data_IF_046532668159
#
_entry.id   IF_046532668159
#
_cell.length_a   1.000
_cell.length_b   1.000
_cell.length_c   1.000
_cell.angle_alpha   90.00
_cell.angle_beta   90.00
_cell.angle_gamma   90.00
#
_symmetry.space_group_name_H-M   'P 1'
#
loop_
_entity.id
_entity.type
_entity.pdbx_description
1 polymer ?
#
# COMPACT_ATOMS: atom_id res chain seq x y z
N UNK A 1 -42.65 -32.13 19.36
CA UNK A 1 -43.89 -31.56 19.37
C UNK A 1 -43.63 -29.93 20.09
N UNK A 2 -44.46 -29.17 18.91
CA UNK A 2 -44.62 -27.67 18.88
C UNK A 2 -44.79 -26.89 20.38
N UNK A 3 -43.64 -26.38 20.98
CA UNK A 3 -43.99 -25.68 22.19
C UNK A 3 -44.28 -24.14 21.85
N UNK A 4 -45.33 -23.37 22.39
CA UNK A 4 -45.78 -22.25 21.66
C UNK A 4 -44.95 -20.56 21.56
N UNK A 5 -44.50 -20.05 20.78
CA UNK A 5 -43.67 -18.84 20.91
C UNK A 5 -44.64 -18.20 21.93
N UNK A 6 -44.19 -17.03 22.75
CA UNK A 6 -44.73 -15.71 23.44
C UNK A 6 -44.07 -14.80 22.78
N UNK A 7 -45.08 -13.55 21.79
CA UNK A 7 -44.59 -12.74 20.96
C UNK A 7 -44.14 -11.73 22.33
N UNK A 8 -43.18 -11.27 22.13
CA UNK A 8 -42.36 -10.54 23.36
C UNK A 8 -40.80 -10.80 23.64
N UNK A 9 -40.98 -11.97 23.72
CA UNK A 9 -38.86 -12.26 24.09
C UNK A 9 -38.14 -11.50 23.00
N UNK A 10 -37.12 -10.32 23.30
CA UNK A 10 -36.24 -10.14 22.59
C UNK A 10 -35.34 -11.25 22.55
N UNK A 11 -34.96 -12.03 21.66
CA UNK A 11 -33.99 -12.87 21.35
C UNK A 11 -32.77 -12.23 21.44
N UNK A 12 -32.52 -12.19 22.77
CA UNK A 12 -31.36 -11.61 23.39
C UNK A 12 -29.68 -12.43 22.22
N UNK A 13 -29.37 -12.01 21.44
CA UNK A 13 -28.20 -12.49 20.40
C UNK A 13 -27.16 -12.44 21.54
N UNK A 14 -26.36 -13.30 22.05
CA UNK A 14 -25.38 -13.62 22.74
C UNK A 14 -24.41 -13.42 21.61
N UNK A 15 -23.70 -12.62 20.85
CA UNK A 15 -22.68 -12.33 20.49
C UNK A 15 -21.88 -12.72 20.75
N UNK A 16 -21.28 -14.02 20.49
CA UNK A 16 -19.66 -14.03 21.27
C UNK A 16 -18.98 -13.88 19.60
N UNK A 17 -18.26 -12.65 19.60
CA UNK A 17 -17.45 -11.98 18.86
C UNK A 17 -16.18 -13.42 18.54
N UNK A 18 -16.04 -13.95 17.79
CA UNK A 18 -14.60 -14.93 17.77
C UNK A 18 -12.97 -13.75 17.77
N UNK A 19 -13.13 -12.42 17.79
CA UNK A 19 -12.22 -11.62 17.82
C UNK A 19 -13.06 -10.61 18.19
N UNK A 20 -12.93 -10.06 19.52
CA UNK A 20 -13.55 -8.76 20.03
C UNK A 20 -12.43 -7.33 19.86
N UNK A 21 -13.09 -6.54 19.03
CA UNK A 21 -12.45 -4.90 19.08
C UNK A 21 -12.48 -4.24 19.73
N UNK A 22 -11.57 -3.91 20.51
CA UNK A 22 -11.87 -2.75 21.76
C UNK A 22 -12.71 -1.89 21.45
N UNK A 23 -12.09 -1.35 20.54
CA UNK A 23 -12.43 0.22 20.07
C UNK A 23 -12.26 0.48 18.32
N UNK A 24 -12.75 1.71 18.11
CA UNK A 24 -12.61 1.67 16.64
C UNK A 24 -11.38 1.93 15.81
N UNK A 25 -10.57 2.39 16.79
CA UNK A 25 -9.20 2.64 16.41
C UNK A 25 -8.06 1.67 16.24
N UNK A 26 -8.32 0.43 16.65
CA UNK A 26 -8.06 -0.79 16.18
C UNK A 26 -8.98 -1.61 14.89
N UNK A 27 -9.99 -1.42 15.28
CA UNK A 27 -10.76 -2.14 14.05
C UNK A 27 -10.30 -0.89 12.42
N UNK A 28 -9.97 -0.14 12.85
CA UNK A 28 -9.50 1.00 11.74
C UNK A 28 -7.25 0.77 11.20
N UNK A 29 -7.13 0.28 12.48
CA UNK A 29 -5.37 0.08 11.88
C UNK A 29 -4.84 0.27 11.11
N UNK A 30 -5.48 -1.51 10.60
CA UNK A 30 -4.87 -1.91 9.15
C UNK A 30 -5.42 -0.82 8.07
N UNK A 31 -6.11 -0.02 7.78
CA UNK A 31 -6.29 1.26 7.46
C UNK A 31 -4.77 2.10 7.06
N UNK A 32 -4.82 2.63 8.78
CA UNK A 32 -4.04 3.81 8.90
C UNK A 32 -2.51 3.23 8.57
N UNK A 33 -2.40 1.95 9.13
CA UNK A 33 -1.06 1.32 8.19
C UNK A 33 -0.83 1.35 6.71
N UNK A 34 -1.68 0.87 6.01
CA UNK A 34 -1.60 0.79 4.81
C UNK A 34 -1.26 2.49 3.95
N UNK A 35 -2.51 3.25 4.85
CA UNK A 35 -2.24 4.91 4.69
C UNK A 35 -1.20 5.31 4.88
N UNK A 36 -0.49 5.60 6.10
CA UNK A 36 0.28 5.81 6.01
C UNK A 36 1.71 5.52 5.09
N UNK A 37 2.47 4.30 5.22
CA UNK A 37 2.96 3.35 3.94
C UNK A 37 2.86 4.49 2.42
N UNK A 38 1.74 4.37 2.55
CA UNK A 38 1.66 5.04 0.78
C UNK A 38 1.94 6.74 0.86
N UNK A 39 1.40 7.35 1.93
CA UNK A 39 1.88 8.71 2.13
C UNK A 39 3.69 9.06 2.08
N UNK A 40 4.23 7.66 2.88
CA UNK A 40 5.73 7.59 2.98
C UNK A 40 6.19 7.06 2.05
N UNK A 41 5.48 6.59 1.22
CA UNK A 41 5.80 6.38 -0.32
C UNK A 41 6.21 7.71 -1.05
N UNK A 42 4.96 8.46 -1.08
CA UNK A 42 4.92 9.76 -1.53
C UNK A 42 5.80 10.42 -1.21
N UNK A 43 6.25 10.84 0.16
CA UNK A 43 7.58 11.81 0.68
C UNK A 43 8.73 11.24 0.09
N UNK A 44 8.82 10.11 0.44
CA UNK A 44 10.15 9.46 -0.39
C UNK A 44 10.54 9.50 -1.82
N UNK A 45 9.63 9.55 -2.13
CA UNK A 45 9.86 9.80 -4.07
C UNK A 45 9.82 11.25 -3.99
N UNK A 46 9.50 12.15 -3.50
CA UNK A 46 9.44 13.72 -3.09
C UNK A 46 11.16 13.46 -3.58
N UNK A 47 11.54 13.24 -1.96
CA UNK A 47 12.98 13.50 -1.19
C UNK A 47 13.54 12.81 -2.35
N UNK A 48 13.80 11.53 -2.83
CA UNK A 48 14.43 10.84 -4.49
C UNK A 48 14.68 11.95 -5.48
N UNK A 49 13.52 12.14 -5.85
CA UNK A 49 13.43 13.16 -6.94
C UNK A 49 14.18 14.50 -6.99
N UNK A 50 14.61 15.07 -6.07
CA UNK A 50 15.23 16.24 -5.69
C UNK A 50 16.35 15.97 -5.15
N UNK A 51 17.06 14.57 -4.92
CA UNK A 51 18.38 14.22 -4.40
C UNK A 51 19.42 13.20 -5.10
N UNK A 52 18.70 12.59 -5.57
CA UNK A 52 19.03 11.23 -6.23
C UNK A 52 18.37 10.69 -7.73
N UNK A 53 17.67 12.32 -8.36
CA UNK A 53 17.77 11.98 -9.55
C UNK A 53 18.43 12.01 -11.00
N UNK A 54 19.52 11.82 -10.90
CA UNK A 54 20.68 12.10 -11.62
C UNK A 54 20.68 11.45 -12.84
N UNK A 55 20.74 11.94 -14.01
CA UNK A 55 21.15 11.43 -15.02
C UNK A 55 22.72 9.99 -15.38
N UNK A 56 21.85 9.14 -15.53
CA UNK A 56 23.06 8.03 -15.67
C UNK A 56 22.74 7.33 -17.00
N UNK A 57 24.20 7.02 -17.54
CA UNK A 57 24.34 6.35 -19.10
C UNK A 57 23.63 4.56 -18.65
N UNK A 58 24.33 4.06 -17.43
CA UNK A 58 23.77 2.78 -17.32
C UNK A 58 22.64 2.20 -15.93
N UNK A 59 21.85 1.35 -16.88
CA UNK A 59 20.35 1.54 -16.04
C UNK A 59 20.72 1.24 -14.45
N UNK A 60 21.60 0.06 -14.35
CA UNK A 60 22.37 -0.30 -13.26
C UNK A 60 22.32 1.09 -11.85
N UNK A 61 23.23 2.31 -12.87
CA UNK A 61 23.42 3.58 -11.85
C UNK A 61 22.36 3.83 -11.55
N UNK A 62 21.44 4.25 -12.74
CA UNK A 62 19.85 4.62 -12.42
C UNK A 62 19.39 4.01 -11.63
N UNK A 63 19.01 2.60 -11.65
CA UNK A 63 18.00 2.09 -11.06
C UNK A 63 18.23 2.24 -9.19
N UNK A 64 19.63 1.87 -9.04
CA UNK A 64 20.74 2.27 -7.46
C UNK A 64 20.02 3.51 -6.61
N UNK A 65 20.03 4.99 -8.03
CA UNK A 65 19.54 5.87 -7.68
C UNK A 65 18.15 6.12 -7.36
N UNK A 66 17.66 5.30 -8.23
CA UNK A 66 16.25 5.60 -7.74
C UNK A 66 15.05 4.08 -6.69
N UNK A 67 15.88 3.62 -6.51
CA UNK A 67 15.78 2.54 -5.79
C UNK A 67 16.35 2.19 -4.40
N UNK A 68 17.50 1.93 -4.35
CA UNK A 68 18.51 1.61 -3.61
C UNK A 68 18.78 2.73 -2.53
N UNK A 69 18.63 3.88 -2.72
CA UNK A 69 18.95 4.89 -1.56
C UNK A 69 17.41 5.07 -0.83
N UNK A 70 16.54 5.30 -2.19
CA UNK A 70 14.81 5.60 -1.21
C UNK A 70 14.94 4.01 -0.10
N UNK A 71 15.39 3.14 -0.35
CA UNK A 71 14.85 1.93 0.61
C UNK A 71 15.25 2.47 1.82
N UNK A 72 16.63 3.45 2.27
CA UNK A 72 17.11 3.22 3.68
C UNK A 72 15.81 3.88 4.56
N UNK A 73 14.56 5.25 3.65
CA UNK A 73 13.90 6.09 4.27
C UNK A 73 12.35 5.01 4.63
N UNK A 74 12.34 3.97 3.19
CA UNK A 74 11.37 3.22 3.31
C UNK A 74 11.76 1.97 4.92
N UNK A 75 12.75 1.51 4.89
CA UNK A 75 13.16 0.88 6.04
C UNK A 75 13.05 1.76 7.21
N UNK A 76 13.33 2.92 7.14
CA UNK A 76 12.89 3.55 8.54
C UNK A 76 11.99 3.88 8.76
N UNK A 77 11.10 4.09 7.88
CA UNK A 77 9.38 4.16 8.30
C UNK A 77 8.99 3.06 8.98
N UNK A 78 9.32 1.54 8.19
CA UNK A 78 8.77 0.30 8.48
C UNK A 78 9.43 0.38 9.89
N UNK A 79 9.85 0.26 10.17
CA UNK A 79 10.76 0.45 11.47
C UNK A 79 10.38 1.17 12.58
N UNK A 80 10.14 2.15 12.42
CA UNK A 80 9.16 3.20 13.12
C UNK A 80 7.40 3.23 13.22
N UNK A 81 6.93 2.50 12.12
CA UNK A 81 5.76 1.99 12.42
C UNK A 81 5.90 0.39 13.16
N UNK A 82 6.65 -0.32 13.16
CA UNK A 82 6.46 -1.69 13.35
C UNK A 82 6.36 -1.68 14.79
N UNK A 83 7.95 -0.02 15.21
CA UNK A 83 7.97 0.28 16.84
C UNK A 83 7.16 0.70 17.59
N UNK A 84 5.83 1.64 17.11
CA UNK A 84 4.81 2.32 17.28
C UNK A 84 3.83 1.37 17.69
N UNK A 85 3.74 0.17 16.78
CA UNK A 85 2.97 -1.12 17.55
C UNK A 85 3.40 -1.11 18.15
N UNK A 86 4.32 -2.36 18.44
CA UNK A 86 4.93 -2.74 19.61
C UNK A 86 5.14 -2.23 21.10
N UNK A 87 5.60 -0.60 20.98
CA UNK A 87 5.53 -0.16 22.20
C UNK A 87 3.98 0.86 22.69
N UNK A 88 3.38 0.86 21.87
CA UNK A 88 2.32 1.62 21.79
C UNK A 88 1.04 1.09 21.60
N UNK A 89 0.70 0.61 20.52
CA UNK A 89 -0.43 0.32 20.02
C UNK A 89 -0.74 -1.62 20.72
N UNK A 90 -0.39 -2.32 20.50
CA UNK A 90 -0.10 -3.84 20.83
C UNK A 90 -1.03 -4.80 19.89
N UNK A 91 -1.05 -4.17 18.67
CA UNK A 91 -1.92 -4.85 17.57
C UNK A 91 -1.37 -6.23 17.31
N UNK A 92 -0.05 -6.46 16.89
CA UNK A 92 0.61 -7.36 16.04
C UNK A 92 1.66 -8.03 16.88
N UNK A 93 1.87 -8.05 17.99
CA UNK A 93 2.74 -8.41 18.80
C UNK A 93 3.13 -9.72 19.03
N UNK A 94 2.59 -10.76 18.53
CA UNK A 94 2.33 -12.03 18.54
C UNK A 94 3.19 -12.54 17.19
N UNK A 95 3.13 -11.61 16.10
CA UNK A 95 3.47 -11.81 14.70
C UNK A 95 4.64 -10.76 14.23
N UNK A 96 5.47 -10.18 15.22
CA UNK A 96 5.81 -8.79 14.75
C UNK A 96 7.21 -8.98 13.70
N UNK A 97 7.26 -9.96 13.77
CA UNK A 97 8.47 -10.30 12.35
C UNK A 97 7.70 -10.56 11.37
N UNK A 98 6.69 -11.21 10.66
CA UNK A 98 5.71 -11.29 9.90
C UNK A 98 4.80 -9.98 9.68
N UNK A 99 4.50 -9.14 10.58
CA UNK A 99 3.97 -7.55 10.26
C UNK A 99 5.51 -6.93 9.73
N UNK A 100 6.22 -6.90 10.29
CA UNK A 100 7.42 -6.15 9.71
C UNK A 100 8.12 -6.52 8.10
N UNK A 101 7.96 -8.28 8.20
CA UNK A 101 8.03 -8.23 6.47
C UNK A 101 6.76 -8.15 5.37
N UNK A 102 5.74 -7.76 6.09
CA UNK A 102 4.50 -7.41 5.17
C UNK A 102 4.65 -5.84 5.10
N UNK A 103 5.09 -5.05 6.21
CA UNK A 103 5.23 -3.95 6.15
C UNK A 103 5.50 -3.18 5.41
N UNK A 104 6.93 -4.12 5.22
CA UNK A 104 8.32 -3.27 3.91
C UNK A 104 7.84 -4.28 3.07
N UNK A 105 7.56 -5.18 2.81
CA UNK A 105 7.05 -5.61 1.26
C UNK A 105 5.88 -4.57 0.67
N UNK A 106 5.19 -4.03 1.56
CA UNK A 106 3.76 -3.33 0.94
C UNK A 106 4.39 -1.75 0.69
N UNK A 107 5.55 -1.22 1.49
CA UNK A 107 5.75 -0.11 1.36
C UNK A 107 7.27 0.32 -0.02
N UNK A 108 7.21 -0.99 -0.45
CA UNK A 108 8.07 -1.52 -1.35
C UNK A 108 7.73 -1.24 -2.60
N UNK A 109 6.49 -2.07 -2.85
CA UNK A 109 5.53 -2.21 -3.26
C UNK A 109 4.92 -0.31 -4.02
N UNK A 110 4.33 0.24 -2.92
CA UNK A 110 4.34 1.61 -2.95
C UNK A 110 4.96 2.73 -3.66
N UNK A 111 6.38 2.30 -2.98
CA UNK A 111 7.33 3.28 -3.66
C UNK A 111 7.18 3.06 -4.67
N UNK A 112 7.10 1.60 -5.04
CA UNK A 112 7.50 1.53 -6.99
C UNK A 112 6.43 1.77 -7.93
N UNK A 113 5.16 2.14 -7.34
CA UNK A 113 4.06 2.29 -8.10
C UNK A 113 3.79 4.29 -7.76
N UNK A 114 4.18 4.74 -6.67
CA UNK A 114 4.98 6.22 -6.96
C UNK A 114 5.79 6.75 -7.72
N UNK A 115 6.83 6.08 -7.54
CA UNK A 115 8.45 6.14 -8.35
C UNK A 115 7.66 5.86 -10.13
N UNK A 116 7.21 4.83 -10.25
CA UNK A 116 6.43 4.53 -11.43
C UNK A 116 5.31 5.75 -12.28
N UNK A 117 4.72 5.97 -11.76
CA UNK A 117 3.75 7.12 -12.27
C UNK A 117 4.31 8.40 -12.45
N UNK A 118 5.29 8.73 -11.43
CA UNK A 118 6.06 9.94 -11.37
C UNK A 118 6.91 10.40 -12.65
N UNK A 119 7.75 8.82 -13.13
CA UNK A 119 8.61 8.82 -14.02
C UNK A 119 7.91 9.06 -15.92
N UNK A 120 6.82 8.18 -15.53
CA UNK A 120 5.98 8.10 -17.02
C UNK A 120 5.31 9.21 -17.34
N UNK A 121 5.13 10.30 -16.18
CA UNK A 121 4.77 11.41 -16.40
C UNK A 121 5.20 12.83 -15.90
N UNK A 122 6.33 12.82 -16.40
CA UNK A 122 7.39 14.48 -16.19
C UNK A 122 6.38 15.72 -15.86
N UNK A 123 6.28 16.32 -14.33
CA UNK A 123 5.75 17.30 -14.21
C UNK A 123 4.45 17.40 -13.93
N UNK A 124 3.62 16.31 -13.97
CA UNK A 124 2.34 16.01 -13.97
C UNK A 124 2.16 14.52 -13.04
N UNK A 125 2.83 13.89 -12.69
CA UNK A 125 2.85 12.91 -12.12
C UNK A 125 2.70 13.19 -10.63
N UNK A 126 2.71 13.81 -9.96
CA UNK A 126 2.69 14.13 -8.43
C UNK A 126 1.11 14.33 -8.66
N UNK A 127 0.45 15.27 -9.04
CA UNK A 127 -1.21 15.11 -9.36
C UNK A 127 -2.57 13.97 -9.77
N UNK A 128 -0.82 12.95 -10.40
CA UNK A 128 -1.75 11.46 -10.85
C UNK A 128 -1.81 10.89 -9.45
N UNK A 129 -0.80 10.78 -9.03
CA UNK A 129 -0.27 10.31 -7.45
C UNK A 129 -1.00 11.18 -6.65
N UNK A 130 -1.57 12.46 -6.39
CA UNK A 130 -2.57 12.81 -5.63
C UNK A 130 -4.13 12.06 -5.80
N UNK A 131 -4.87 12.25 -7.02
CA UNK A 131 -6.05 11.56 -7.38
C UNK A 131 -6.09 9.91 -7.08
N UNK A 132 -4.75 9.46 -7.54
CA UNK A 132 -5.24 8.01 -7.10
C UNK A 132 -4.91 7.81 -5.29
N UNK A 133 -4.20 8.47 -4.63
CA UNK A 133 -4.35 8.43 -3.20
C UNK A 133 -5.79 8.72 -2.93
N UNK A 134 -6.36 9.67 -3.46
CA UNK A 134 -8.05 9.78 -2.95
C UNK A 134 -8.85 8.86 -3.44
N UNK A 135 -8.28 8.70 -4.73
CA UNK A 135 -9.26 7.00 -4.90
C UNK A 135 -9.14 5.88 -4.16
N UNK A 136 -8.39 5.46 -3.79
CA UNK A 136 -7.48 4.30 -3.14
C UNK A 136 -8.67 4.59 -1.83
N UNK A 137 -8.01 5.86 -1.02
CA UNK A 137 -8.76 5.83 -0.07
C UNK A 137 -9.96 5.70 0.15
N UNK A 138 -11.04 5.91 -0.86
CA UNK A 138 -12.47 5.93 -0.68
C UNK A 138 -12.77 4.86 -0.87
N UNK A 139 -11.88 3.72 -2.14
CA UNK A 139 -12.05 2.51 -2.41
C UNK A 139 -11.45 0.99 -1.49
N UNK A 140 -10.65 1.61 -0.68
CA UNK A 140 -9.84 0.47 0.15
C UNK A 140 -10.43 0.03 1.61
N UNK A 141 -11.59 0.23 1.71
CA UNK A 141 -12.56 -0.04 2.67
C UNK A 141 -12.12 -0.47 4.18
N UNK A 142 -11.63 0.99 3.84
CA UNK A 142 -10.89 1.92 5.17
C UNK A 142 -11.91 1.43 6.45
N UNK A 143 -13.10 2.25 6.72
CA UNK A 143 -14.28 1.90 7.40
C UNK A 143 -15.45 1.47 7.03
N UNK A 144 -16.13 1.07 6.16
CA UNK A 144 -16.80 -0.02 5.47
C UNK A 144 -16.85 -1.15 4.78
N UNK A 145 -17.17 -2.47 5.22
CA UNK A 145 -16.71 -3.50 4.22
C UNK A 145 -17.13 -3.29 2.63
N UNK A 146 -16.05 -4.01 2.14
CA UNK A 146 -16.47 -3.13 0.59
C UNK A 146 -17.51 -4.32 -0.13
N UNK A 147 -17.79 -4.96 0.63
CA UNK A 147 -19.56 -5.80 -0.01
C UNK A 147 -20.98 -4.84 0.30
N UNK A 148 -20.60 -4.09 1.16
CA UNK A 148 -21.39 -3.01 1.26
C UNK A 148 -21.61 -1.80 0.44
N UNK A 149 -20.74 -1.10 -0.10
CA UNK A 149 -20.11 -0.50 -1.48
C UNK A 149 -20.97 -0.63 -2.66
N UNK A 150 -21.13 0.53 -3.65
CA UNK A 150 -22.13 0.48 -4.81
C UNK A 150 -21.23 -0.63 -5.36
N UNK A 151 -21.81 -1.63 -6.50
CA UNK A 151 -21.07 -2.06 -7.63
C UNK A 151 -20.22 -1.32 -8.35
N UNK A 152 -19.94 -0.25 -9.06
CA UNK A 152 -18.92 0.69 -9.15
C UNK A 152 -17.66 0.54 -8.49
N UNK A 153 -17.88 0.47 -6.74
CA UNK A 153 -16.59 0.67 -6.26
C UNK A 153 -15.99 -0.55 -5.76
N UNK A 154 -17.03 -1.97 -5.84
CA UNK A 154 -16.75 -3.33 -5.58
C UNK A 154 -15.91 -3.60 -7.60
N UNK A 155 -15.63 -2.81 -8.30
CA UNK A 155 -15.30 -3.20 -9.38
C UNK A 155 -13.75 -2.57 -9.20
N UNK A 156 -13.48 -1.71 -9.24
CA UNK A 156 -12.46 -0.24 -8.87
C UNK A 156 -11.80 -1.08 -7.94
N UNK A 157 -12.23 -1.39 -6.99
CA UNK A 157 -11.25 -1.89 -5.19
C UNK A 157 -10.11 -2.25 -5.89
N UNK A 158 -10.39 -3.73 -7.08
CA UNK A 158 -9.82 -4.95 -7.78
C UNK A 158 -8.49 -4.31 -8.07
N UNK A 159 -8.34 -3.04 -8.78
CA UNK A 159 -7.33 -2.15 -9.35
C UNK A 159 -6.95 -1.41 -8.40
N UNK A 160 -7.01 -1.28 -7.13
CA UNK A 160 -6.20 -0.69 -6.00
C UNK A 160 -5.47 -1.63 -5.66
N UNK A 161 -4.33 -1.02 -5.25
CA UNK A 161 -3.03 -1.73 -4.58
C UNK A 161 -3.57 -1.83 -3.12
N UNK A 162 -4.00 -0.26 -2.45
CA UNK A 162 -4.73 -0.54 -1.17
C UNK A 162 -5.74 -1.30 -0.58
N UNK A 163 -6.14 -1.71 -1.37
CA UNK A 163 -7.51 -2.41 -1.06
C UNK A 163 -6.77 -3.89 -0.52
N UNK A 164 -5.59 -4.40 -1.47
CA UNK A 164 -4.93 -6.04 -0.88
C UNK A 164 -4.03 -5.34 0.58
N UNK A 165 -3.72 -4.62 0.71
CA UNK A 165 -2.50 -4.24 1.68
C UNK A 165 -3.67 -4.02 3.11
N UNK A 166 -4.42 -3.92 2.86
CA UNK A 166 -5.52 -3.24 3.79
C UNK A 166 -5.90 -5.08 4.52
N UNK A 167 -6.67 -5.57 3.54
CA UNK A 167 -7.01 -6.81 3.49
C UNK A 167 -6.05 -7.64 4.29
N UNK A 168 -4.53 -7.77 3.58
CA UNK A 168 -3.56 -8.44 4.42
C UNK A 168 -3.52 -8.11 5.97
N UNK A 169 -2.99 -6.67 6.01
CA UNK A 169 -3.36 -5.92 7.64
C UNK A 169 -4.21 -6.04 8.47
N UNK A 170 -5.33 -6.63 7.79
CA UNK A 170 -6.38 -6.72 8.59
C UNK A 170 -6.26 -8.11 9.02
N UNK A 171 -6.22 -8.99 8.01
CA UNK A 171 -5.94 -10.56 8.76
C UNK A 171 -5.24 -10.88 9.55
N UNK A 172 -3.66 -10.31 9.85
CA UNK A 172 -2.60 -9.87 10.40
C UNK A 172 -2.82 -9.78 11.83
N UNK A 173 -3.73 -8.37 11.98
CA UNK A 173 -3.42 -7.15 13.17
C UNK A 173 -5.03 -7.52 13.64
N UNK A 174 -5.74 -8.30 12.73
CA UNK A 174 -7.29 -8.43 13.42
C UNK A 174 -8.11 -9.70 13.71
N UNK A 175 -7.36 -10.47 12.43
CA UNK A 175 -7.98 -12.14 12.74
C UNK A 175 -7.29 -13.05 13.05
N UNK A 176 -5.99 -12.53 13.44
CA UNK A 176 -4.83 -13.70 13.18
C UNK A 176 -5.11 -14.48 12.20
N UNK A 177 -4.79 -14.43 11.46
CA UNK A 177 -5.03 -15.34 10.24
C UNK A 177 -3.90 -15.07 9.04
N UNK A 178 -2.80 -15.75 9.21
CA UNK A 178 -1.85 -15.75 8.70
C UNK A 178 -1.75 -16.20 6.79
N UNK A 179 -2.89 -16.23 6.32
CA UNK A 179 -3.80 -16.84 5.16
C UNK A 179 -3.72 -15.67 3.95
N UNK A 180 -2.32 -15.21 3.50
CA UNK A 180 -2.61 -14.05 2.93
C UNK A 180 -2.06 -13.76 1.39
N UNK A 181 -2.08 -15.35 0.75
CA UNK A 181 -0.93 -15.32 -0.25
C UNK A 181 -1.89 -14.91 -1.44
N UNK A 182 -3.52 -14.89 -1.29
CA UNK A 182 -3.82 -13.88 -2.58
C UNK A 182 -3.46 -12.62 -2.73
N UNK A 183 -3.62 -11.72 -1.58
CA UNK A 183 -3.25 -10.40 -1.16
C UNK A 183 -1.80 -10.06 -2.00
N UNK A 184 -0.55 -11.51 -1.34
CA UNK A 184 0.47 -10.89 -1.79
C UNK A 184 1.10 -10.93 -3.18
N UNK A 185 -0.05 -12.16 -4.06
CA UNK A 185 0.22 -12.35 -5.38
C UNK A 185 -0.14 -11.06 -6.32
N UNK A 186 -0.78 -10.35 -6.07
CA UNK A 186 -1.66 -8.90 -5.98
C UNK A 186 -0.71 -8.17 -6.16
N UNK A 187 -0.35 -8.19 -4.67
CA UNK A 187 0.28 -7.03 -4.79
C UNK A 187 2.34 -7.12 -5.35
N UNK A 188 2.50 -8.24 -5.62
CA UNK A 188 3.62 -8.56 -6.64
C UNK A 188 3.40 -8.46 -7.88
N UNK A 189 1.85 -8.58 -8.79
CA UNK A 189 1.56 -8.12 -10.19
C UNK A 189 2.03 -6.50 -9.42
N UNK A 190 1.32 -5.75 -9.23
CA UNK A 190 1.91 -4.56 -8.87
C UNK A 190 3.16 -3.83 -8.79
N UNK A 191 3.89 -4.58 -8.07
CA UNK A 191 5.68 -4.36 -7.96
C UNK A 191 6.33 -4.98 -9.20
N UNK A 192 5.99 -5.89 -9.74
CA UNK A 192 6.32 -5.92 -11.29
C UNK A 192 5.69 -5.26 -12.06
N UNK A 193 4.61 -4.76 -12.19
CA UNK A 193 4.63 -4.07 -13.47
C UNK A 193 5.04 -2.27 -13.19
N UNK A 194 5.14 -1.82 -11.99
CA UNK A 194 5.84 -0.53 -11.41
C UNK A 194 7.42 -0.87 -12.20
N UNK A 195 7.92 -2.22 -11.94
CA UNK A 195 9.39 -1.99 -12.18
C UNK A 195 9.49 -1.76 -14.02
N UNK A 196 8.69 -2.56 -14.60
CA UNK A 196 8.88 -2.47 -15.91
C UNK A 196 8.36 -0.77 -16.31
N UNK A 197 7.83 -0.50 -16.09
CA UNK A 197 7.28 1.03 -16.26
C UNK A 197 8.54 2.18 -15.97
N UNK A 198 9.44 1.54 -14.62
CA UNK A 198 10.41 2.42 -14.52
C UNK A 198 11.69 2.20 -15.35
N UNK A 199 11.53 0.85 -15.53
CA UNK A 199 12.69 0.23 -16.76
C UNK A 199 12.20 0.91 -18.35
N UNK A 200 11.21 0.97 -18.68
CA UNK A 200 10.80 1.74 -19.93
C UNK A 200 11.03 2.76 -19.95
N UNK A 201 10.77 3.94 -18.64
CA UNK A 201 10.45 5.45 -18.82
C UNK A 201 12.47 5.68 -18.91
N UNK A 202 13.23 4.92 -18.58
CA UNK A 202 14.66 5.43 -18.51
C UNK A 202 15.16 4.78 -19.86
N UNK A 203 14.65 3.91 -20.84
CA UNK A 203 14.91 3.67 -22.31
C UNK A 203 14.23 4.66 -23.39
N UNK A 204 12.85 5.30 -22.53
CA UNK A 204 12.08 6.50 -23.53
C UNK A 204 13.50 7.64 -23.30
N UNK A 205 13.47 8.31 -22.55
CA UNK A 205 14.47 9.44 -21.77
C UNK A 205 15.46 9.54 -22.43
N UNK A 206 16.46 8.21 -22.27
CA UNK A 206 17.79 8.34 -22.66
C UNK A 206 18.06 8.27 -24.25
N UNK A 207 16.74 7.97 -24.72
CA UNK A 207 16.82 7.93 -26.51
C UNK A 207 16.52 9.37 -26.57
N UNK A 208 15.74 10.33 -25.86
CA UNK A 208 15.45 11.50 -26.28
C UNK A 208 16.25 12.49 -26.17
N UNK A 209 17.16 12.22 -24.70
CA UNK A 209 18.42 13.31 -25.05
C UNK A 209 19.60 12.78 -25.18
N UNK A 210 19.53 11.24 -25.92
CA UNK A 210 20.85 10.80 -27.23
C UNK A 210 20.66 12.08 -28.79
N UNK A 211 19.37 11.87 -28.96
CA UNK A 211 18.58 12.79 -30.26
C UNK A 211 19.34 14.00 -30.30
N UNK A 212 19.02 14.66 -29.23
CA UNK A 212 18.88 16.24 -28.95
C UNK A 212 20.29 16.56 -28.62
N UNK A 213 21.25 15.68 -28.42
CA UNK A 213 22.65 16.27 -28.32
C UNK A 213 23.52 15.71 -29.89
N UNK A 214 22.86 14.73 -30.69
CA UNK A 214 23.50 14.85 -31.49
C UNK A 214 22.84 16.15 -33.34
N UNK A 215 21.60 16.25 -32.63
CA UNK A 215 21.27 17.62 -33.60
C UNK A 215 22.03 19.04 -33.52
N UNK A 216 22.50 19.00 -32.05
CA UNK A 216 22.87 20.50 -31.38
C UNK A 216 24.68 20.88 -31.36
N UNK A 217 25.43 19.11 -32.13
CA UNK A 217 26.87 19.24 -32.05
C UNK A 217 27.02 19.03 -33.68
#
# INVERSE_FOLDING_TARGET
MVNQKEPGTTVRFVHKEAYPIKNNGEGMAPYFFALTLFVGAIATNSVAAVHFNKLKSKFKDYWRNVFFFPLIFIVGEVIFMTGMDYYLLGFGKEHIGILFCLLLFIAITYYSIVAAVNRLFPGTGGLIVLVLTMLQTSSSAGSYAIYLSNPIFQEINKFIPMTYSVMSLRKILSLDNLNIRRELIVLIIFLMVSQVIIYLSFTIHHKKKRSSIEVNG
#
